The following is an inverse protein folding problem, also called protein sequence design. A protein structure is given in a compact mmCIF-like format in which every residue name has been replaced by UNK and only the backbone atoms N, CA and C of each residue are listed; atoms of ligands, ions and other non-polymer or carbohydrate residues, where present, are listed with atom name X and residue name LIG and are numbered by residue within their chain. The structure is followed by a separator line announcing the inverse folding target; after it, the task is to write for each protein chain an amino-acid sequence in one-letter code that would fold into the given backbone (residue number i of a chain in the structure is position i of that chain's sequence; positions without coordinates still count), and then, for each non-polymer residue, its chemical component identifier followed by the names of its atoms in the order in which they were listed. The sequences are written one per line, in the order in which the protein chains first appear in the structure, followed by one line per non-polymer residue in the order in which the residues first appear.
data_IF_960051629656
#
_entry.id   IF_960051629656
#
_cell.length_a   1.000
_cell.length_b   1.000
_cell.length_c   1.000
_cell.angle_alpha   90.00
_cell.angle_beta   90.00
_cell.angle_gamma   90.00
#
_symmetry.space_group_name_H-M   'P 1'
#
loop_
_entity.id
_entity.type
_entity.pdbx_description
1 polymer ?
#
# COMPACT_ATOMS: atom_id res chain seq x y z
N UNK A 1 8.47 8.69 24.29
CA UNK A 1 9.05 8.53 22.65
C UNK A 1 7.91 7.68 21.84
N UNK A 2 7.09 7.53 22.87
CA UNK A 2 5.79 6.38 21.55
C UNK A 2 5.12 7.15 20.88
N UNK A 3 4.60 8.45 20.98
CA UNK A 3 3.51 9.29 20.63
C UNK A 3 3.69 9.40 19.47
N UNK A 4 4.99 9.95 19.41
CA UNK A 4 5.69 10.85 17.73
C UNK A 4 5.43 10.04 16.57
N UNK A 5 5.75 8.50 16.54
CA UNK A 5 5.90 7.46 15.49
C UNK A 5 4.43 7.04 15.26
N UNK A 6 3.60 7.02 16.36
CA UNK A 6 2.29 6.96 16.24
C UNK A 6 1.69 8.14 15.31
N UNK A 7 1.75 9.42 15.18
CA UNK A 7 1.44 10.50 14.72
C UNK A 7 2.03 10.21 13.36
N UNK A 8 3.64 10.19 13.29
CA UNK A 8 3.79 9.75 11.70
C UNK A 8 3.46 8.55 11.08
N UNK A 9 2.81 7.37 11.59
CA UNK A 9 2.16 6.50 10.53
C UNK A 9 0.86 6.94 10.40
N UNK A 10 0.24 7.48 11.17
CA UNK A 10 -1.27 7.68 11.01
C UNK A 10 -1.12 9.05 10.21
N UNK A 11 -0.12 9.81 9.56
CA UNK A 11 0.43 10.80 8.84
C UNK A 11 0.00 10.29 7.53
N UNK A 12 0.76 8.98 7.50
CA UNK A 12 1.55 8.62 6.16
C UNK A 12 -0.11 7.53 5.57
N UNK A 13 -0.61 7.18 6.52
CA UNK A 13 -1.51 6.45 6.27
C UNK A 13 -2.94 7.54 5.79
N UNK A 14 -2.89 8.63 6.38
CA UNK A 14 -4.21 9.70 5.98
C UNK A 14 -3.47 9.93 4.65
N UNK A 15 -2.19 9.88 4.34
CA UNK A 15 -2.01 10.58 3.13
C UNK A 15 -2.20 9.97 1.73
N UNK A 16 -2.30 8.38 1.98
CA UNK A 16 -2.23 7.40 1.32
C UNK A 16 -4.02 7.09 1.30
N UNK A 17 -4.53 6.90 2.07
CA UNK A 17 -6.23 7.15 2.26
C UNK A 17 -6.84 8.25 1.23
N UNK A 18 -6.18 9.55 1.58
CA UNK A 18 -6.90 10.49 0.26
C UNK A 18 -6.62 10.49 -0.51
N UNK A 19 -5.41 9.58 -1.36
CA UNK A 19 -4.99 9.69 -2.75
C UNK A 19 -5.76 8.36 -3.17
N UNK A 20 -5.74 7.42 -2.32
CA UNK A 20 -6.74 6.18 -2.75
C UNK A 20 -8.23 6.85 -3.54
N UNK A 21 -8.63 7.43 -1.98
CA UNK A 21 -10.33 8.07 -2.34
C UNK A 21 -9.90 8.21 -3.63
N UNK A 22 -9.11 9.26 -3.91
CA UNK A 22 -9.32 10.65 -5.05
C UNK A 22 -9.01 9.94 -6.01
N UNK A 23 -8.18 9.14 -6.16
CA UNK A 23 -8.14 8.00 -7.97
C UNK A 23 -9.34 7.15 -7.93
N UNK A 24 -9.53 6.79 -6.86
CA UNK A 24 -10.61 5.37 -6.73
C UNK A 24 -11.95 5.98 -7.48
N UNK A 25 -12.37 6.96 -6.59
CA UNK A 25 -13.57 8.32 -7.57
C UNK A 25 -13.41 8.51 -8.81
N UNK A 26 -12.18 8.85 -9.13
CA UNK A 26 -12.27 9.61 -10.45
C UNK A 26 -12.54 8.27 -11.51
N UNK A 27 -12.20 7.13 -11.42
CA UNK A 27 -12.07 5.74 -11.96
C UNK A 27 -13.69 4.87 -11.73
N UNK A 28 -14.45 5.07 -10.87
CA UNK A 28 -15.51 4.27 -10.39
C UNK A 28 -16.67 5.50 -10.30
N UNK A 29 -17.92 4.64 -10.80
CA UNK A 29 -19.44 5.25 -10.96
C UNK A 29 -19.85 5.14 -9.03
N UNK A 30 -19.42 3.44 -8.10
CA UNK A 30 -19.79 4.03 -6.78
C UNK A 30 -18.58 4.50 -6.31
N UNK A 31 -18.95 5.76 -5.44
CA UNK A 31 -17.99 6.40 -4.72
C UNK A 31 -17.36 6.11 -3.57
N UNK A 32 -16.80 6.08 -3.01
CA UNK A 32 -16.13 6.14 -1.52
C UNK A 32 -15.84 7.39 -0.58
N UNK A 33 -16.52 7.34 0.57
CA UNK A 33 -15.63 8.34 1.34
C UNK A 33 -14.75 7.80 2.71
N UNK A 34 -14.23 8.62 3.46
CA UNK A 34 -13.48 7.98 4.65
C UNK A 34 -14.95 8.20 6.03
N UNK A 35 -15.30 7.71 6.92
CA UNK A 35 -15.79 7.50 7.90
C UNK A 35 -14.55 7.91 9.17
N UNK A 36 -13.83 6.98 9.15
CA UNK A 36 -12.76 6.90 10.51
C UNK A 36 -11.61 6.21 9.85
N UNK A 37 -10.72 6.86 11.20
CA UNK A 37 -9.34 5.81 10.75
C UNK A 37 -9.50 4.76 12.57
N UNK A 38 -8.99 3.37 12.15
CA UNK A 38 -8.95 2.54 12.95
C UNK A 38 -7.06 2.07 13.20
N UNK A 39 -7.16 1.04 14.09
CA UNK A 39 -5.97 0.51 14.43
C UNK A 39 -5.93 -1.15 13.33
N UNK A 40 -7.29 -1.04 12.82
CA UNK A 40 -6.99 -2.80 12.39
C UNK A 40 -8.88 -2.71 11.86
N UNK A 41 -8.89 -2.43 10.76
CA UNK A 41 -7.89 -2.23 9.66
C UNK A 41 -7.78 -0.67 9.71
N UNK A 42 -6.45 -0.02 8.80
CA UNK A 42 -5.95 1.32 9.41
C UNK A 42 -7.09 2.32 9.14
N UNK A 43 -8.19 1.57 8.02
CA UNK A 43 -9.32 3.16 7.83
C UNK A 43 -10.52 2.32 7.18
N UNK A 44 -11.75 2.77 7.89
CA UNK A 44 -13.18 2.32 7.46
C UNK A 44 -13.69 3.37 6.49
N UNK A 45 -13.96 2.91 5.27
CA UNK A 45 -14.49 3.53 4.23
C UNK A 45 -16.40 3.18 4.18
N UNK A 46 -16.61 4.35 3.73
CA UNK A 46 -18.00 4.00 2.91
C UNK A 46 -18.46 4.48 1.56
N UNK A 47 -19.07 2.95 0.90
CA UNK A 47 -19.40 3.75 -0.16
C UNK A 47 -21.03 4.57 -0.39
N UNK A 48 -21.01 4.94 -1.79
CA UNK A 48 -22.60 5.85 -1.90
C UNK A 48 -23.52 5.38 -1.95
N UNK A 49 -23.65 3.99 -1.16
CA UNK A 49 -24.91 2.99 -0.80
C UNK A 49 -24.94 3.37 0.46
N UNK A 50 -23.99 3.32 1.01
CA UNK A 50 -23.79 3.16 2.36
C UNK A 50 -23.00 2.05 2.87
N UNK A 51 -22.75 1.15 2.02
CA UNK A 51 -21.91 -0.38 1.92
C UNK A 51 -20.20 0.21 2.97
N UNK A 52 -19.78 -0.35 4.17
CA UNK A 52 -18.51 -0.30 5.08
C UNK A 52 -17.80 -1.30 3.99
N UNK A 53 -16.52 -0.38 3.97
CA UNK A 53 -15.54 -1.63 3.72
C UNK A 53 -14.25 -1.01 4.45
N UNK A 54 -13.44 -1.90 5.10
CA UNK A 54 -12.02 -1.61 5.56
C UNK A 54 -11.14 -1.75 4.43
N UNK A 55 -10.16 -1.08 5.21
CA UNK A 55 -8.95 -0.70 4.00
C UNK A 55 -7.65 -0.49 4.81
N UNK A 56 -7.32 -1.54 4.59
CA UNK A 56 -5.67 -2.16 5.56
C UNK A 56 -4.35 -1.67 4.65
N UNK A 57 -3.91 -0.60 5.09
CA UNK A 57 -2.38 0.08 4.20
C UNK A 57 -1.42 -0.84 4.34
N UNK A 58 -0.53 -0.09 3.90
CA UNK A 58 0.83 -0.90 3.97
C UNK A 58 1.95 -0.19 3.02
N UNK A 59 2.77 -0.09 3.41
CA UNK A 59 4.41 0.62 2.69
C UNK A 59 5.42 -0.44 2.07
N UNK A 60 5.63 -0.29 0.95
CA UNK A 60 6.79 -1.04 0.34
C UNK A 60 7.48 -0.11 0.39
N UNK A 61 8.75 -0.51 0.34
CA UNK A 61 10.24 -0.07 0.42
C UNK A 61 10.93 -0.61 -0.16
N UNK A 62 11.91 -0.23 -0.61
CA UNK A 62 13.21 -0.69 -1.72
C UNK A 62 14.21 -1.49 -0.40
N UNK A 63 14.61 -0.63 0.53
CA UNK A 63 14.78 -1.38 1.50
C UNK A 63 14.71 -0.82 2.88
N UNK A 64 15.89 -1.29 4.36
CA UNK A 64 15.32 -1.00 5.35
C UNK A 64 16.05 0.86 5.85
N UNK A 65 16.82 1.03 4.40
CA UNK A 65 17.48 2.70 4.72
C UNK A 65 16.58 4.07 4.11
N UNK A 66 15.59 3.10 3.36
CA UNK A 66 14.58 4.30 2.79
C UNK A 66 13.39 4.36 3.58
N UNK A 67 12.85 2.84 3.78
CA UNK A 67 12.54 3.30 5.34
C UNK A 67 12.52 3.95 6.37
N UNK A 68 13.68 4.30 6.61
CA UNK A 68 14.30 4.83 7.99
C UNK A 68 13.95 6.19 7.70
N UNK A 69 14.81 6.75 6.54
CA UNK A 69 14.73 7.82 6.25
C UNK A 69 13.27 8.82 6.09
N UNK A 70 12.27 7.75 5.41
CA UNK A 70 11.43 8.55 4.83
C UNK A 70 10.63 8.58 6.47
N UNK A 71 10.51 7.50 7.32
CA UNK A 71 10.06 7.89 8.83
C UNK A 71 11.24 8.49 9.71
N UNK A 72 11.65 9.69 9.22
CA UNK A 72 12.54 10.69 10.15
C UNK A 72 13.87 9.95 11.38
N UNK A 73 13.82 8.83 10.73
CA UNK A 73 14.75 8.06 11.49
C UNK A 73 16.36 7.93 11.01
N UNK A 74 17.38 8.51 12.30
CA UNK A 74 18.85 8.96 11.61
C UNK A 74 19.21 7.45 11.16
N UNK A 75 20.22 7.45 10.03
CA UNK A 75 20.46 6.15 9.59
C UNK A 75 21.97 6.09 10.92
N UNK A 76 21.89 5.12 11.73
CA UNK A 76 22.98 4.29 12.56
C UNK A 76 23.50 3.39 12.41
N UNK A 77 24.09 3.81 10.89
CA UNK A 77 25.37 3.08 10.34
C UNK A 77 24.96 1.61 10.11
N UNK A 78 23.99 0.96 11.02
CA UNK A 78 23.47 -0.22 10.65
C UNK A 78 22.85 -0.41 9.44
N UNK A 79 23.13 -0.37 8.10
CA UNK A 79 22.73 -0.26 6.74
C UNK A 79 23.51 -1.72 6.37
N UNK A 80 23.14 -2.54 6.56
CA UNK A 80 23.37 -3.82 6.07
C UNK A 80 24.20 -3.69 4.29
N UNK A 81 24.60 -4.67 3.90
CA UNK A 81 25.07 -4.53 2.01
C UNK A 81 23.62 -4.31 1.76
N UNK A 82 24.10 -2.94 0.67
CA UNK A 82 23.36 -2.66 -0.07
C UNK A 82 22.79 -3.36 -1.54
N UNK A 83 21.93 -4.08 -1.26
CA UNK A 83 21.29 -4.90 -1.97
C UNK A 83 21.10 -4.19 -3.49
N UNK A 84 22.05 -4.73 -4.70
CA UNK A 84 22.50 -3.84 -5.94
C UNK A 84 20.89 -3.42 -6.16
N UNK A 85 20.83 -2.42 -6.59
CA UNK A 85 19.51 -1.32 -7.15
C UNK A 85 19.17 -2.05 -8.19
N UNK A 86 17.79 -2.72 -7.62
CA UNK A 86 17.43 -3.78 -9.06
C UNK A 86 15.54 -3.40 -8.69
N UNK A 87 14.82 -4.15 -9.80
CA UNK A 87 13.71 -3.71 -10.20
C UNK A 87 13.01 -5.02 -9.47
N UNK A 88 14.28 -6.50 -9.65
CA UNK A 88 13.75 -7.67 -9.22
C UNK A 88 13.69 -7.80 -7.56
N UNK A 89 14.54 -7.17 -7.00
CA UNK A 89 14.33 -7.01 -5.84
C UNK A 89 12.98 -6.19 -5.35
N UNK A 90 12.86 -5.66 -5.65
CA UNK A 90 11.46 -4.62 -5.69
C UNK A 90 10.22 -5.50 -5.38
N UNK A 91 10.07 -5.95 -6.72
CA UNK A 91 8.70 -6.96 -6.90
C UNK A 91 9.45 -8.31 -5.58
N UNK A 92 10.41 -8.79 -5.25
CA UNK A 92 10.73 -9.41 -3.98
C UNK A 92 9.82 -8.90 -3.43
N UNK A 93 10.75 -7.83 -2.84
CA UNK A 93 9.33 -7.17 -1.57
C UNK A 93 8.06 -6.97 -1.55
N UNK A 94 7.68 -6.67 -2.85
CA UNK A 94 5.84 -7.10 -3.03
C UNK A 94 5.45 -7.68 -2.76
N UNK A 95 5.93 -9.23 -3.44
CA UNK A 95 5.48 -10.09 -3.18
C UNK A 95 5.53 -11.16 -1.73
N UNK A 96 6.64 -10.85 -1.53
CA UNK A 96 6.56 -10.73 0.43
C UNK A 96 5.67 -10.49 1.36
N UNK A 97 5.27 -8.64 0.63
CA UNK A 97 4.33 -8.22 1.48
C UNK A 97 3.28 -8.28 1.52
N UNK A 98 2.71 -8.52 0.11
CA UNK A 98 0.79 -9.11 -0.67
C UNK A 98 0.79 -10.72 0.32
N UNK A 99 2.17 -11.59 0.51
CA UNK A 99 1.58 -13.09 0.88
C UNK A 99 2.09 -12.48 2.62
N UNK A 100 2.51 -11.79 3.32
CA UNK A 100 2.43 -11.44 4.53
C UNK A 100 1.28 -10.81 4.82
N UNK A 101 0.70 -9.81 4.46
CA UNK A 101 -0.35 -9.68 4.79
C UNK A 101 -1.94 -10.45 4.44
N UNK A 102 -2.08 -11.46 3.45
CA UNK A 102 -3.16 -12.15 3.15
C UNK A 102 -2.86 -13.07 4.30
N UNK A 103 -2.04 -13.98 4.90
CA UNK A 103 -1.37 -14.54 5.63
C UNK A 103 -2.21 -13.71 6.74
N UNK A 104 -2.42 -12.64 7.34
CA UNK A 104 -2.81 -12.04 8.60
C UNK A 104 -4.46 -11.62 8.46
N UNK A 105 -5.48 -12.48 7.47
CA UNK A 105 -7.16 -11.71 7.01
C UNK A 105 -7.38 -12.04 8.89
N UNK A 106 -7.22 -13.52 9.33
CA UNK A 106 -8.17 -13.82 10.55
C UNK A 106 -8.01 -12.55 11.45
N UNK A 107 -6.94 -11.53 11.78
CA UNK A 107 -6.44 -10.71 12.78
C UNK A 107 -7.50 -9.57 12.20
N UNK A 108 -8.36 -9.28 11.34
CA UNK A 108 -9.56 -8.17 10.96
C UNK A 108 -10.82 -8.36 11.41
N UNK A 109 -11.40 -7.84 12.31
CA UNK A 109 -13.10 -7.38 11.83
C UNK A 109 -14.00 -8.06 10.82
N UNK A 110 -14.74 -9.49 10.98
CA UNK A 110 -15.23 -10.12 10.20
C UNK A 110 -16.49 -8.92 9.17
N UNK A 111 -16.94 -8.08 10.35
CA UNK A 111 -18.11 -7.32 9.89
C UNK A 111 -18.44 -5.87 8.72
N UNK A 112 -17.02 -6.59 7.66
CA UNK A 112 -17.41 -5.96 6.62
C UNK A 112 -15.54 -6.49 5.73
N UNK A 113 -15.94 -6.42 4.33
CA UNK A 113 -14.77 -6.51 3.63
C UNK A 113 -13.59 -5.91 3.59
N UNK A 114 -12.35 -6.19 3.35
CA UNK A 114 -11.33 -5.73 3.46
C UNK A 114 -10.59 -5.14 2.35
N UNK A 115 -10.10 -4.17 1.70
CA UNK A 115 -9.73 -4.02 0.52
C UNK A 115 -7.90 -3.54 1.53
N UNK A 116 -6.72 -4.51 0.28
CA UNK A 116 -5.75 -3.94 0.70
C UNK A 116 -5.08 -2.47 0.04
N UNK A 117 -4.27 -1.92 0.56
CA UNK A 117 -3.54 -0.77 -0.25
C UNK A 117 -2.14 -0.58 -0.26
N UNK A 118 -1.48 -1.15 -0.97
CA UNK A 118 -0.09 -0.98 -0.94
C UNK A 118 0.75 0.50 -1.87
N UNK A 119 1.02 0.87 -0.54
CA UNK A 119 1.60 2.62 -1.50
C UNK A 119 2.92 2.33 -1.69
N UNK A 120 3.79 2.23 -2.79
CA UNK A 120 4.99 2.74 -3.03
C UNK A 120 5.70 3.48 -2.35
N UNK A 121 6.26 3.46 -1.49
CA UNK A 121 7.03 4.71 -0.77
C UNK A 121 8.27 5.05 -1.68
N UNK A 122 9.23 3.74 -2.27
CA UNK A 122 10.07 4.09 -3.15
C UNK A 122 9.97 5.02 -4.50
N UNK A 123 10.92 5.76 -4.65
CA UNK A 123 10.67 6.89 -6.04
C UNK A 123 11.66 6.02 -6.95
N UNK A 124 12.00 4.93 -6.80
CA UNK A 124 13.61 3.99 -7.48
C UNK A 124 13.02 3.93 -8.68
N UNK A 125 11.63 2.92 -8.94
CA UNK A 125 11.22 2.64 -9.86
C UNK A 125 10.51 3.18 -10.44
N UNK A 126 9.87 3.56 -11.88
CA UNK A 126 8.93 4.21 -12.14
C UNK A 126 7.59 2.86 -12.48
N UNK A 127 6.60 3.19 -12.55
CA UNK A 127 5.11 2.75 -12.77
C UNK A 127 5.34 1.49 -14.15
N UNK A 128 5.83 2.27 -14.87
CA UNK A 128 6.10 1.99 -16.12
C UNK A 128 7.09 0.76 -16.20
N UNK A 129 8.22 0.45 -15.67
CA UNK A 129 9.46 -0.67 -15.19
C UNK A 129 8.80 -1.61 -14.38
N UNK A 130 7.89 -1.47 -13.47
CA UNK A 130 7.34 -2.24 -12.68
C UNK A 130 5.82 -2.92 -13.54
N UNK A 131 5.26 -2.62 -14.57
CA UNK A 131 3.95 -2.92 -14.66
C UNK A 131 4.73 -4.04 -15.93
N UNK A 132 5.74 -3.64 -16.83
CA UNK A 132 6.47 -4.31 -17.64
C UNK A 132 6.76 -5.49 -17.01
N UNK A 133 6.98 -5.52 -16.03
CA UNK A 133 7.46 -6.97 -15.08
C UNK A 133 6.30 -7.28 -14.57
N UNK A 134 4.82 -7.18 -14.94
CA UNK A 134 3.84 -7.50 -14.33
C UNK A 134 3.76 -9.25 -13.85
N UNK A 135 4.25 -9.87 -15.13
CA UNK A 135 4.02 -11.36 -14.56
C UNK A 135 4.89 -11.86 -13.70
N UNK A 136 5.63 -11.36 -12.90
CA UNK A 136 6.79 -11.18 -11.98
C UNK A 136 6.07 -11.12 -10.42
N UNK A 137 4.78 -9.97 -10.62
CA UNK A 137 4.15 -9.78 -9.30
C UNK A 137 3.11 -11.46 -8.93
N UNK A 138 3.22 -11.31 -7.98
CA UNK A 138 2.10 -11.98 -7.70
C UNK A 138 0.94 -11.40 -7.11
N UNK A 139 0.21 -12.50 -8.27
CA UNK A 139 -1.36 -11.81 -8.17
C UNK A 139 -2.15 -12.44 -6.53
N UNK A 140 -2.60 -11.36 -6.14
CA UNK A 140 -3.39 -11.54 -4.89
C UNK A 140 -4.18 -12.60 -4.56
N UNK A 141 -4.75 -13.26 -3.86
CA UNK A 141 -6.19 -14.14 -3.39
C UNK A 141 -7.04 -13.80 -2.73
N UNK A 142 -8.45 -14.23 -2.86
CA UNK A 142 -9.39 -14.10 -2.27
C UNK A 142 -9.24 -13.57 -0.70
N UNK A 143 -8.44 -13.42 0.07
CA UNK A 143 -8.58 -12.86 1.06
C UNK A 143 -8.68 -11.65 1.45
N UNK A 144 -8.65 -10.63 0.55
CA UNK A 144 -9.16 -9.41 0.28
C UNK A 144 -10.07 -9.14 -0.77
N UNK A 145 -11.02 -7.80 -0.67
CA UNK A 145 -11.76 -8.05 -1.51
C UNK A 145 -11.50 -7.45 -2.75
N UNK A 146 -10.66 -6.42 -2.74
CA UNK A 146 -9.15 -6.09 -3.77
C UNK A 146 -7.90 -5.94 -3.31
N UNK A 147 -6.77 -5.83 -3.74
CA UNK A 147 -5.95 -4.86 -3.36
C UNK A 147 -5.11 -4.20 -4.56
N UNK A 148 -5.05 -2.83 -3.75
CA UNK A 148 -4.63 -1.93 -4.76
C UNK A 148 -3.38 -1.42 -4.34
N UNK A 149 -2.63 -0.83 -5.77
CA UNK A 149 -1.44 -0.31 -5.98
C UNK A 149 -1.19 1.04 -6.12
N UNK A 150 -0.71 1.70 -5.09
CA UNK A 150 -0.61 3.10 -5.12
C UNK A 150 0.68 3.18 -5.70
N UNK A 151 1.37 4.12 -6.40
CA UNK A 151 2.43 3.91 -7.16
C UNK A 151 2.98 5.84 -8.14
N UNK A 152 3.74 5.49 -8.34
CA UNK A 152 4.18 6.68 -8.88
C UNK A 152 5.26 6.55 -10.60
N UNK A 153 5.06 7.21 -11.43
CA UNK A 153 5.30 6.68 -12.85
C UNK A 153 6.19 7.88 -13.61
N UNK A 154 7.35 8.26 -12.25
CA UNK A 154 8.24 9.29 -12.68
C UNK A 154 8.16 10.74 -12.86
N UNK A 155 6.52 11.01 -12.40
CA UNK A 155 6.17 12.01 -12.02
C UNK A 155 5.65 12.02 -10.73
N UNK A 156 5.14 13.51 -9.78
CA UNK A 156 4.69 13.91 -8.73
C UNK A 156 3.45 13.36 -8.43
N UNK A 157 2.74 12.69 -9.68
CA UNK A 157 0.91 12.29 -9.41
C UNK A 157 1.63 10.97 -9.41
N UNK A 158 -0.02 10.39 -8.22
CA UNK A 158 0.05 9.40 -7.96
C UNK A 158 -0.53 8.98 -8.84
N UNK A 159 -0.94 7.17 -9.09
CA UNK A 159 -1.02 6.42 -10.06
C UNK A 159 -2.09 5.22 -9.00
N UNK A 160 -3.25 4.53 -9.30
CA UNK A 160 -4.04 3.73 -8.74
C UNK A 160 -3.84 2.49 -9.80
N UNK A 161 -3.56 1.33 -9.55
CA UNK A 161 -3.58 0.19 -10.24
C UNK A 161 -4.38 -1.24 -9.43
N UNK A 162 -5.62 -1.82 -9.97
CA UNK A 162 -6.09 -3.18 -9.25
C UNK A 162 -4.68 -4.09 -9.62
N UNK A 163 -3.96 -4.96 -8.49
CA UNK A 163 -3.54 -5.82 -8.85
C UNK A 163 -4.18 -7.30 -9.09
N UNK A 164 -4.97 -7.41 -8.42
CA UNK A 164 -5.98 -8.59 -8.96
C UNK A 164 -6.53 -8.55 -10.80
N UNK A 165 -6.59 -7.11 -11.44
CA UNK A 165 -6.91 -7.56 -12.81
C UNK A 165 -5.13 -7.86 -13.55
N UNK A 166 -4.26 -8.18 -12.97
CA UNK A 166 -3.17 -8.77 -13.47
C UNK A 166 -3.59 -10.70 -14.17
N UNK A 167 -3.58 -10.25 -15.73
CA UNK A 167 -4.11 -11.42 -16.31
C UNK A 167 -2.53 -12.24 -16.25
N UNK A 168 -2.53 -13.36 -15.55
CA UNK A 168 -2.01 -14.92 -15.87
C UNK A 168 -2.06 -15.99 -16.89
#
# INVERSE_FOLDING_TARGET
MTNRHNVEKRMLERAAVREFIRLYNGRHRVKLRLLYQHDRPDAILQDSRGTKIGLEITHLFYDAAEAKALLGRPDNGASGPASPLSLAHLIAQLNALIKRKESKKQSYDPSYPISLLIRNASPTFRLSEIWAAREHIRKPNDQFMDTWFLTRDGTPDWKLINLDDLSH
#
